data_IF_303461325469
#
_entry.id   IF_303461325469
#
_cell.length_a   1.000
_cell.length_b   1.000
_cell.length_c   1.000
_cell.angle_alpha   90.00
_cell.angle_beta   90.00
_cell.angle_gamma   90.00
#
_symmetry.space_group_name_H-M   'P 1'
#
loop_
_entity.id
_entity.type
_entity.pdbx_description
1 polymer ?
#
# COMPACT_ATOMS: atom_id res chain seq x y z
N UNK A 1 -1.65 -18.03 9.50
CA UNK A 1 -0.82 -16.49 9.03
C UNK A 1 0.34 -16.77 8.40
N UNK A 2 1.15 -16.18 7.38
CA UNK A 2 2.02 -15.93 6.87
C UNK A 2 2.13 -14.49 6.28
N UNK A 3 3.53 -13.90 6.36
CA UNK A 3 4.40 -12.67 5.67
C UNK A 3 4.79 -12.84 4.80
N UNK A 4 5.23 -12.07 3.89
CA UNK A 4 6.14 -12.22 2.53
C UNK A 4 6.98 -10.82 2.97
N UNK A 5 8.05 -10.86 2.09
CA UNK A 5 8.92 -9.88 2.05
C UNK A 5 8.11 -8.58 1.25
N UNK A 6 8.66 -7.30 1.81
CA UNK A 6 8.06 -5.76 1.52
C UNK A 6 9.27 -4.93 1.10
N UNK A 7 9.40 -4.20 -0.12
CA UNK A 7 10.01 -3.12 -0.35
C UNK A 7 9.67 -2.21 0.09
N UNK A 8 9.39 -0.86 0.79
CA UNK A 8 9.34 0.18 0.73
C UNK A 8 9.60 1.02 -0.22
N UNK A 9 8.98 1.22 -1.52
CA UNK A 9 9.56 2.35 -2.39
C UNK A 9 10.22 3.64 -2.07
N UNK A 10 9.49 4.29 -0.94
CA UNK A 10 10.06 5.21 -0.37
C UNK A 10 11.08 5.56 0.46
N UNK A 11 11.28 4.47 0.69
CA UNK A 11 12.47 4.07 1.63
C UNK A 11 14.01 3.70 0.78
N UNK A 12 13.38 2.71 -0.43
CA UNK A 12 14.47 2.21 -1.67
C UNK A 12 14.72 3.57 -2.63
N UNK A 13 14.11 4.61 -2.88
CA UNK A 13 14.00 5.95 -3.65
C UNK A 13 15.11 6.76 -3.52
N UNK A 14 16.10 7.10 -4.49
CA UNK A 14 17.03 8.31 -4.48
C UNK A 14 18.40 7.11 -4.41
N UNK A 15 18.51 5.52 -4.31
CA UNK A 15 19.54 5.23 -3.91
C UNK A 15 19.28 4.01 -4.90
N UNK A 16 20.48 2.99 -4.81
CA UNK A 16 20.79 1.25 -5.74
C UNK A 16 19.54 0.62 -5.15
N UNK A 17 19.02 0.61 -3.80
CA UNK A 17 18.11 0.04 -3.49
C UNK A 17 16.95 -0.03 -4.25
N UNK A 18 16.64 0.95 -5.17
CA UNK A 18 15.48 1.38 -6.04
C UNK A 18 15.28 -0.05 -7.08
N UNK A 19 16.31 -0.44 -7.46
CA UNK A 19 16.44 -1.77 -8.39
C UNK A 19 16.24 -2.97 -8.04
N UNK A 20 16.04 -3.54 -6.38
CA UNK A 20 15.09 -4.62 -5.95
C UNK A 20 13.66 -4.12 -5.55
N UNK A 21 13.30 -2.94 -5.98
CA UNK A 21 11.82 -2.64 -5.97
C UNK A 21 11.02 -3.46 -6.83
N UNK A 22 11.12 -3.71 -8.25
CA UNK A 22 10.63 -3.86 -8.82
C UNK A 22 10.53 -5.95 -9.42
N UNK A 23 11.55 -6.16 -9.50
CA UNK A 23 11.64 -7.50 -9.16
C UNK A 23 11.15 -8.48 -7.98
N UNK A 24 11.39 -7.82 -6.78
CA UNK A 24 10.43 -8.07 -5.43
C UNK A 24 8.88 -8.90 -5.94
N UNK A 25 8.36 -7.72 -6.50
CA UNK A 25 6.79 -8.43 -6.83
C UNK A 25 6.77 -9.97 -7.35
N UNK A 26 8.02 -10.75 -8.06
CA UNK A 26 7.64 -12.22 -8.79
C UNK A 26 8.06 -12.90 -7.81
N UNK A 27 9.02 -12.65 -6.28
CA UNK A 27 9.08 -13.41 -5.38
C UNK A 27 7.94 -12.95 -4.36
N UNK A 28 7.12 -12.09 -4.32
CA UNK A 28 6.24 -11.84 -3.36
C UNK A 28 5.11 -13.18 -4.10
N UNK A 29 5.02 -12.71 -5.37
CA UNK A 29 3.89 -13.91 -5.94
C UNK A 29 4.34 -15.23 -5.78
N UNK A 30 5.42 -15.67 -6.15
CA UNK A 30 5.81 -16.63 -5.79
C UNK A 30 5.73 -17.14 -4.43
N UNK A 31 5.76 -16.62 -3.18
CA UNK A 31 6.01 -16.91 -1.50
C UNK A 31 4.71 -17.35 -1.63
N UNK A 32 3.78 -16.30 -2.22
CA UNK A 32 2.53 -16.12 -1.56
C UNK A 32 1.80 -17.70 -2.04
N UNK A 33 1.95 -18.21 -3.44
CA UNK A 33 2.05 -19.34 -4.21
C UNK A 33 2.56 -20.16 -3.38
N UNK A 34 3.62 -20.22 -3.29
CA UNK A 34 4.13 -21.81 -2.22
C UNK A 34 3.41 -21.71 -1.24
N UNK A 35 3.42 -20.76 -0.33
CA UNK A 35 2.35 -21.14 0.95
C UNK A 35 1.09 -21.89 0.68
N UNK A 36 0.33 -21.12 -0.06
CA UNK A 36 -1.00 -21.49 -0.23
C UNK A 36 -0.97 -22.77 -0.94
N UNK A 37 -0.52 -23.48 -1.44
CA UNK A 37 -0.44 -24.30 -2.41
C UNK A 37 0.46 -25.48 -1.39
N UNK A 38 1.31 -25.27 -0.31
CA UNK A 38 2.02 -26.06 0.65
C UNK A 38 0.88 -26.51 1.58
N UNK A 39 -0.14 -25.32 2.23
CA UNK A 39 -0.64 -25.55 3.21
C UNK A 39 -2.04 -25.73 2.78
N UNK A 40 -2.46 -26.36 1.20
CA UNK A 40 -4.00 -26.36 0.92
C UNK A 40 -4.66 -25.33 1.35
N UNK A 41 -4.77 -24.00 1.22
CA UNK A 41 -5.39 -23.28 1.95
C UNK A 41 -6.83 -22.73 0.97
N UNK A 42 -8.10 -22.90 1.55
CA UNK A 42 -9.34 -22.44 0.68
C UNK A 42 -9.32 -21.03 -0.08
N UNK A 43 -8.85 -20.13 0.89
CA UNK A 43 -9.07 -19.31 0.87
C UNK A 43 -7.80 -17.76 0.65
N UNK A 44 -7.76 -16.43 0.30
CA UNK A 44 -6.66 -15.48 0.68
C UNK A 44 -7.40 -14.24 0.73
N UNK A 45 -7.05 -13.97 2.44
CA UNK A 45 -6.58 -12.29 2.91
C UNK A 45 -5.72 -11.97 2.77
N UNK A 46 -5.71 -11.17 1.75
CA UNK A 46 -4.84 -10.43 1.90
C UNK A 46 -4.16 -9.13 2.31
N UNK A 47 -3.38 -8.56 2.83
CA UNK A 47 -2.98 -7.36 3.55
C UNK A 47 -2.04 -6.80 2.61
N UNK A 48 -1.84 -5.61 1.79
CA UNK A 48 -1.11 -5.05 1.12
C UNK A 48 -1.48 -3.31 1.46
N UNK A 49 0.04 -2.74 1.50
CA UNK A 49 -0.12 -1.47 1.42
C UNK A 49 1.21 -0.47 0.67
N UNK A 50 1.96 -1.38 0.06
CA UNK A 50 2.71 -0.19 -0.93
C UNK A 50 2.97 -1.15 -2.33
N UNK A 51 4.00 -0.08 -3.49
CA UNK A 51 4.19 -0.19 -4.72
C UNK A 51 4.01 -1.37 -5.16
N UNK A 52 4.88 -2.60 -4.84
CA UNK A 52 4.70 -3.62 -5.44
C UNK A 52 4.34 -4.98 -4.57
N UNK A 53 3.97 -4.57 -3.52
CA UNK A 53 3.83 -5.98 -2.47
C UNK A 53 1.93 -6.16 -2.82
N UNK A 54 1.43 -4.93 -3.30
CA UNK A 54 -0.30 -4.80 -4.05
C UNK A 54 -0.29 -6.29 -5.19
N UNK A 55 0.69 -5.65 -6.33
CA UNK A 55 1.21 -6.30 -7.43
C UNK A 55 1.21 -7.91 -7.55
N UNK A 56 2.12 -7.90 -6.34
CA UNK A 56 3.20 -9.27 -6.53
C UNK A 56 1.75 -9.73 -5.22
N UNK A 57 0.84 -9.80 -4.76
CA UNK A 57 -0.25 -10.36 -4.38
C UNK A 57 -1.64 -10.71 -5.00
N UNK A 58 -1.36 -9.55 -6.02
CA UNK A 58 -2.43 -10.08 -7.04
C UNK A 58 -2.19 -11.00 -8.21
N UNK A 59 -0.71 -10.77 -8.31
CA UNK A 59 -0.13 -11.70 -9.18
C UNK A 59 -0.64 -13.28 -8.53
N UNK A 60 0.02 -13.44 -7.34
CA UNK A 60 -0.35 -14.88 -6.74
C UNK A 60 -1.90 -15.08 -6.86
N UNK A 61 -2.81 -14.52 -6.73
CA UNK A 61 -4.30 -14.40 -6.33
C UNK A 61 -4.56 -14.68 -8.04
N UNK A 62 -4.18 -14.46 -8.88
CA UNK A 62 -4.45 -14.72 -10.18
C UNK A 62 -4.14 -16.00 -10.74
N UNK A 63 -2.48 -16.08 -10.12
CA UNK A 63 -2.49 -17.89 -10.71
C UNK A 63 -2.83 -19.23 -9.71
N UNK A 64 -3.18 -18.41 -8.32
CA UNK A 64 -4.02 -19.82 -7.86
C UNK A 64 -5.57 -19.84 -8.10
N UNK A 65 -6.09 -18.86 -8.00
CA UNK A 65 -7.63 -18.88 -8.65
C UNK A 65 -8.74 -19.09 -7.50
N UNK A 66 -8.06 -18.91 -6.21
CA UNK A 66 -9.28 -19.60 -5.22
C UNK A 66 -9.49 -18.01 -4.86
N UNK A 67 -10.75 -18.14 -4.39
CA UNK A 67 -11.85 -16.97 -3.30
C UNK A 67 -10.35 -15.97 -2.68
N UNK A 68 -10.45 -14.99 -3.19
CA UNK A 68 -9.70 -13.77 -2.35
C UNK A 68 -10.17 -12.46 -2.02
N UNK A 69 -9.96 -12.03 -1.24
CA UNK A 69 -9.99 -10.33 -0.52
C UNK A 69 -8.87 -9.81 -0.69
N UNK A 70 -9.14 -8.16 -0.82
CA UNK A 70 -7.93 -7.44 -0.50
C UNK A 70 -8.68 -6.70 0.44
N UNK A 71 -7.52 -6.12 1.32
CA UNK A 71 -7.86 -5.08 2.45
C UNK A 71 -6.72 -4.36 2.69
N UNK A 72 -6.38 -3.16 2.05
CA UNK A 72 -5.55 -2.13 2.32
C UNK A 72 -5.08 -2.03 3.83
N UNK A 73 -3.93 -1.77 4.30
CA UNK A 73 -3.53 -0.80 5.12
C UNK A 73 -4.14 0.81 5.33
N UNK A 74 -4.54 1.54 4.46
CA UNK A 74 -4.81 2.51 3.79
C UNK A 74 -4.07 3.71 3.23
N UNK A 75 -4.24 4.61 2.61
CA UNK A 75 -3.53 6.11 2.53
C UNK A 75 -3.32 6.59 3.91
N UNK A 76 -2.05 7.29 3.79
CA UNK A 76 -1.46 8.26 4.83
C UNK A 76 -2.41 9.25 4.68
N UNK A 77 -2.71 10.22 6.05
CA UNK A 77 -3.44 11.60 6.26
C UNK A 77 -2.36 12.85 5.13
N UNK A 78 -2.77 13.87 4.43
CA UNK A 78 -2.15 14.57 3.67
C UNK A 78 -1.21 15.37 5.08
N UNK A 79 -0.20 15.76 4.97
CA UNK A 79 1.00 16.86 5.93
C UNK A 79 -0.38 17.83 5.67
N UNK A 80 0.66 18.78 7.08
CA UNK A 80 0.64 20.31 6.67
C UNK A 80 2.00 21.18 7.20
N UNK A 81 1.54 22.15 6.22
CA UNK A 81 3.19 23.08 6.20
C UNK A 81 2.04 24.39 6.07
N UNK A 82 2.62 24.89 7.43
CA UNK A 82 1.69 26.59 7.54
C UNK A 82 0.05 26.04 7.19
N UNK A 83 -0.43 25.24 7.44
CA UNK A 83 -2.24 25.50 7.42
C UNK A 83 -2.25 25.21 5.88
N UNK A 84 -1.37 25.13 5.30
CA UNK A 84 -1.64 24.20 3.80
C UNK A 84 -1.60 22.60 4.14
N UNK A 85 -2.61 21.97 3.42
CA UNK A 85 -2.16 20.63 3.16
C UNK A 85 -1.42 20.13 2.13
N UNK A 86 -0.36 19.25 2.26
CA UNK A 86 0.99 19.25 1.37
C UNK A 86 0.90 17.52 1.37
N UNK A 87 1.89 16.93 0.27
CA UNK A 87 2.12 15.70 0.26
C UNK A 87 3.81 15.54 -0.11
N UNK A 88 4.20 14.34 -0.12
CA UNK A 88 5.32 13.80 -0.73
C UNK A 88 5.75 14.49 -1.86
N UNK A 89 4.82 14.96 -3.19
CA UNK A 89 5.31 15.66 -4.18
C UNK A 89 5.60 17.40 -4.08
N UNK A 90 4.74 18.08 -3.05
CA UNK A 90 4.96 19.06 -2.67
C UNK A 90 6.52 19.39 -2.01
N UNK A 91 6.88 18.44 -1.06
CA UNK A 91 8.22 18.22 -0.55
C UNK A 91 9.45 17.81 -1.63
N UNK A 92 8.95 17.26 -2.74
CA UNK A 92 10.28 16.94 -3.89
C UNK A 92 9.91 18.22 -4.21
N UNK A 93 8.98 18.82 -4.58
CA UNK A 93 8.91 20.08 -5.48
C UNK A 93 9.60 21.04 -4.61
N UNK A 94 9.63 21.39 -3.53
CA UNK A 94 10.29 22.83 -2.45
C UNK A 94 11.51 22.35 -2.14
N UNK A 95 12.21 20.82 -2.42
CA UNK A 95 13.84 20.47 -2.20
C UNK A 95 14.11 20.70 -3.36
N UNK A 96 13.39 20.90 -4.43
CA UNK A 96 13.96 21.25 -5.89
C UNK A 96 14.13 23.13 -6.46
N UNK A 97 13.70 23.35 -5.21
CA UNK A 97 13.45 25.12 -5.64
C UNK A 97 14.98 25.46 -5.43
N UNK A 98 15.61 26.23 -5.64
CA UNK A 98 16.81 27.10 -5.43
C UNK A 98 16.59 28.40 -4.35
N UNK A 99 15.18 28.85 -4.30
CA UNK A 99 14.56 29.75 -3.31
C UNK A 99 14.49 29.10 -2.07
N UNK A 100 14.05 27.79 -2.10
CA UNK A 100 13.51 27.15 -0.75
C UNK A 100 14.64 27.63 0.10
N UNK A 101 14.84 27.92 1.39
CA UNK A 101 16.30 28.00 2.34
C UNK A 101 16.23 26.18 3.10
N UNK A 102 17.81 25.68 3.76
CA UNK A 102 17.54 24.49 4.44
C UNK A 102 16.66 24.37 5.30
N UNK A 103 16.08 25.30 5.93
CA UNK A 103 15.25 25.06 7.10
C UNK A 103 14.13 24.75 6.72
N UNK A 104 13.25 25.18 5.62
CA UNK A 104 12.14 25.03 4.92
C UNK A 104 12.21 23.69 4.47
N UNK A 105 13.14 23.18 3.58
CA UNK A 105 13.21 21.89 3.71
C UNK A 105 13.37 21.21 4.49
N UNK A 106 13.84 21.03 5.76
CA UNK A 106 13.66 20.47 6.82
C UNK A 106 12.49 20.34 7.35
N UNK A 107 12.22 21.36 7.69
CA UNK A 107 10.25 21.61 8.32
C UNK A 107 9.64 20.60 7.29
N UNK A 108 9.62 21.03 6.01
CA UNK A 108 8.48 20.21 4.93
C UNK A 108 9.02 18.79 4.90
N UNK A 109 10.40 18.09 5.10
CA UNK A 109 10.47 16.95 5.00
C UNK A 109 10.08 16.38 6.43
N UNK A 110 9.95 16.74 7.21
CA UNK A 110 9.12 16.13 8.76
C UNK A 110 7.64 16.19 8.84
N UNK A 111 6.87 17.20 7.88
CA UNK A 111 5.09 17.49 7.89
C UNK A 111 4.90 16.76 6.29
N UNK A 112 5.52 16.01 5.63
CA UNK A 112 4.93 15.83 4.25
C UNK A 112 4.42 14.48 4.68
N UNK A 113 4.74 14.05 5.31
CA UNK A 113 4.35 12.05 5.23
C UNK A 113 4.16 12.04 7.00
N UNK A 114 3.10 12.86 7.25
CA UNK A 114 3.19 12.67 9.47
C UNK A 114 2.64 11.43 9.53
N UNK A 115 2.44 10.28 9.18
CA UNK A 115 1.86 9.36 9.67
C UNK A 115 1.83 8.12 9.53
N UNK A 116 1.16 7.24 9.45
CA UNK A 116 0.84 5.55 9.03
C UNK A 116 -0.08 5.88 7.85
N UNK A 117 0.58 4.43 6.99
CA UNK A 117 -0.44 4.03 5.68
C UNK A 117 0.73 4.64 4.79
N UNK A 118 0.23 4.32 3.59
CA UNK A 118 0.75 4.22 2.06
C UNK A 118 0.78 5.69 1.50
N UNK A 119 1.61 5.83 0.67
CA UNK A 119 1.49 7.52 0.08
C UNK A 119 0.41 8.29 0.57
N UNK A 120 0.61 9.45 0.73
CA UNK A 120 -1.07 9.97 0.98
C UNK A 120 -1.65 11.03 -0.50
N UNK A 121 -0.55 11.18 -1.00
CA UNK A 121 -0.47 10.98 -2.75
C UNK A 121 -1.25 10.23 -3.85
N UNK A 122 -2.29 9.72 -4.72
CA UNK A 122 -2.59 8.54 -5.63
C UNK A 122 -1.33 7.99 -6.62
N UNK A 123 -0.40 7.42 -5.91
CA UNK A 123 0.42 7.09 -6.40
C UNK A 123 0.45 5.25 -6.91
N UNK A 124 1.29 4.76 -6.98
CA UNK A 124 1.16 3.24 -7.31
C UNK A 124 0.33 2.43 -6.34
N UNK A 125 0.37 2.60 -4.88
CA UNK A 125 0.13 1.57 -3.84
C UNK A 125 -1.56 2.28 -3.72
N UNK A 126 -1.80 3.51 -3.72
CA UNK A 126 -3.42 3.67 -3.62
C UNK A 126 -4.02 3.43 -4.48
N UNK A 127 -3.25 3.72 -5.81
CA UNK A 127 -3.61 3.50 -7.53
C UNK A 127 -4.41 1.72 -7.33
N UNK A 128 -3.67 0.88 -6.85
CA UNK A 128 -3.95 -0.84 -6.95
C UNK A 128 -4.61 -1.02 -5.86
N UNK A 129 -4.77 0.13 -4.69
CA UNK A 129 -5.56 -0.58 -3.57
C UNK A 129 -7.31 0.00 -4.40
N UNK A 130 -7.20 1.22 -5.60
CA UNK A 130 -8.50 1.42 -5.79
C UNK A 130 -8.89 0.18 -6.88
N UNK A 131 -7.85 -0.10 -7.93
CA UNK A 131 -8.06 -0.95 -8.66
C UNK A 131 -8.68 -2.05 -8.23
N UNK A 132 -8.13 -2.96 -7.06
CA UNK A 132 -8.98 -3.94 -6.49
C UNK A 132 -10.19 -3.67 -6.11
N UNK A 133 -10.91 -2.66 -5.88
CA UNK A 133 -12.34 -2.32 -5.54
C UNK A 133 -12.74 -2.48 -7.18
N UNK A 134 -12.29 -1.92 -8.22
CA UNK A 134 -12.78 -2.00 -9.25
C UNK A 134 -12.76 -3.43 -9.96
N UNK A 135 -11.66 -4.29 -9.40
CA UNK A 135 -11.76 -5.57 -9.52
C UNK A 135 -12.89 -6.53 -9.35
N UNK A 136 -13.13 -5.89 -8.23
CA UNK A 136 -14.31 -6.51 -6.85
C UNK A 136 -13.73 -7.57 -6.14
N UNK A 137 -12.15 -7.35 -5.89
CA UNK A 137 -11.47 -8.02 -4.94
C UNK A 137 -10.89 -7.49 -3.94
N UNK A 138 -11.86 -5.93 -3.91
CA UNK A 138 -11.78 -5.31 -2.22
C UNK A 138 -13.34 -4.82 -2.15
N UNK A 139 -13.30 -4.74 -0.93
CA UNK A 139 -14.65 -4.25 -0.48
C UNK A 139 -14.60 -2.18 -0.94
N UNK A 140 -15.72 -1.42 -0.74
CA UNK A 140 -15.93 -0.09 -1.37
C UNK A 140 -14.99 0.62 -0.09
N UNK A 141 -14.22 1.66 -0.55
CA UNK A 141 -13.75 2.21 0.88
C UNK A 141 -11.86 1.72 0.91
N UNK A 142 -11.56 0.45 -0.04
CA UNK A 142 -10.13 -0.09 0.08
C UNK A 142 -9.46 1.35 0.17
N UNK A 143 -9.44 1.91 -1.34
CA UNK A 143 -8.51 2.84 -1.32
C UNK A 143 -8.53 4.41 -1.11
N UNK A 144 -9.62 4.61 -0.71
CA UNK A 144 -10.40 5.81 -0.31
C UNK A 144 -10.27 6.21 1.36
N UNK A 145 -10.56 4.99 2.49
CA UNK A 145 -10.73 5.61 4.20
C UNK A 145 -9.10 5.37 4.51
N UNK A 146 -8.36 6.74 5.02
CA UNK A 146 -7.18 6.83 5.14
C UNK A 146 -6.93 5.47 6.42
N UNK A 147 -5.42 5.28 6.96
CA UNK A 147 -5.24 3.76 7.63
C UNK A 147 -5.51 3.98 9.14
N UNK A 148 -5.66 5.70 9.39
CA UNK A 148 -6.15 6.04 10.98
C UNK A 148 -7.27 6.02 11.02
N UNK A 149 -8.28 6.02 10.49
CA UNK A 149 -9.58 6.13 10.49
C UNK A 149 -10.79 5.10 11.22
N UNK A 150 -11.19 5.05 12.11
CA UNK A 150 -12.04 3.94 12.95
C UNK A 150 -12.77 3.28 11.88
N UNK A 151 -13.06 3.39 10.86
CA UNK A 151 -13.89 2.80 9.74
C UNK A 151 -12.90 1.43 8.90
N UNK A 152 -11.55 1.97 9.03
CA UNK A 152 -10.61 0.78 8.49
C UNK A 152 -10.78 -0.49 9.05
N UNK A 153 -11.16 0.02 10.42
CA UNK A 153 -11.23 -1.41 10.90
C UNK A 153 -12.34 -2.34 10.76
N UNK A 154 -13.60 -1.56 10.51
CA UNK A 154 -14.82 -2.04 10.09
C UNK A 154 -14.60 -2.63 8.80
N UNK A 155 -13.51 -2.03 7.97
CA UNK A 155 -13.37 -2.47 6.40
C UNK A 155 -12.74 -4.36 6.61
N UNK A 156 -11.81 -3.98 7.56
CA UNK A 156 -10.79 -5.80 8.25
C UNK A 156 -12.07 -6.64 8.26
N UNK A 157 -13.08 -6.24 9.36
CA UNK A 157 -13.90 -7.14 10.01
C UNK A 157 -14.98 -7.54 8.88
N UNK A 158 -15.55 -6.47 7.86
CA UNK A 158 -16.64 -7.07 7.31
C UNK A 158 -15.99 -8.04 6.16
N UNK A 159 -14.35 -7.62 5.33
CA UNK A 159 -13.97 -8.47 4.96
C UNK A 159 -13.55 -10.09 5.27
N UNK A 160 -13.00 -9.94 6.45
CA UNK A 160 -13.00 -11.11 7.26
C UNK A 160 -14.36 -12.36 7.04
N UNK A 161 -15.18 -11.45 7.95
CA UNK A 161 -16.51 -12.14 7.62
C UNK A 161 -17.10 -12.71 5.96
N UNK A 162 -16.50 -11.69 4.67
CA UNK A 162 -17.31 -12.05 3.67
C UNK A 162 -16.40 -13.36 3.36
N UNK A 163 -14.67 -13.07 3.39
CA UNK A 163 -14.06 -14.38 2.76
C UNK A 163 -14.42 -15.87 3.56
N UNK A 164 -14.59 -15.72 4.70
CA UNK A 164 -15.50 -17.16 5.04
C UNK A 164 -16.38 -17.49 4.69
N UNK A 165 -17.42 -16.91 3.97
CA UNK A 165 -17.86 -17.07 3.59
C UNK A 165 -17.86 -17.36 1.77
N UNK A 166 -16.99 -17.21 0.90
CA UNK A 166 -16.53 -17.38 -0.05
C UNK A 166 -15.19 -18.93 -0.06
N UNK A 167 -15.25 -19.29 1.28
CA UNK A 167 -14.32 -19.95 1.48
C UNK A 167 -14.87 -21.80 1.39
#
# INVERSE_FOLDING_TARGET
EFNTIAIDDGIAMGHDGMLYSLPSREIIADSVEYMANAHQVDALFCISNCDKITPGMLMAAMRLNIPTIFVSGGPMEAGDFDGKGIDLIDAMVMSADSRCSDADIEKIERWACPGCGSCSGMFTANSMNCLNEALGLALPGNGTIVATHTNRRRLFEKAASLIVQMA
#
